data_IF_843182881993
#
_entry.id   IF_843182881993
#
_cell.length_a   1.000
_cell.length_b   1.000
_cell.length_c   1.000
_cell.angle_alpha   90.00
_cell.angle_beta   90.00
_cell.angle_gamma   90.00
#
_symmetry.space_group_name_H-M   'P 1'
#
loop_
_entity.id
_entity.type
_entity.pdbx_description
1 polymer ?
#
# COMPACT_ATOMS: atom_id res chain seq x y z
N UNK A 1 13.19 -4.50 11.66
CA UNK A 1 12.87 -3.76 10.58
C UNK A 1 12.00 -4.07 8.57
N UNK A 2 11.26 -3.01 8.29
CA UNK A 2 10.17 -3.65 7.75
C UNK A 2 10.71 -4.68 6.36
N UNK A 3 12.00 -4.16 5.96
CA UNK A 3 12.24 -4.86 4.75
C UNK A 3 13.06 -6.07 4.82
N UNK A 4 13.83 -6.28 6.28
CA UNK A 4 14.06 -7.69 7.00
C UNK A 4 12.71 -8.75 6.98
N UNK A 5 11.59 -8.00 7.20
CA UNK A 5 10.26 -9.23 6.95
C UNK A 5 9.30 -9.22 5.71
N UNK A 6 9.81 -7.95 4.88
CA UNK A 6 8.56 -8.12 3.64
C UNK A 6 9.63 -8.72 2.69
N UNK A 7 10.47 -8.63 2.50
CA UNK A 7 11.91 -9.22 1.30
C UNK A 7 11.07 -10.38 1.15
N UNK A 8 11.49 -11.50 2.05
CA UNK A 8 11.27 -12.96 1.58
C UNK A 8 10.02 -12.94 1.46
N UNK A 9 8.70 -12.63 1.74
CA UNK A 9 7.23 -12.36 1.57
C UNK A 9 6.96 -12.52 0.70
N UNK A 10 7.93 -11.29 0.17
CA UNK A 10 7.28 -10.94 -1.15
C UNK A 10 7.78 -11.89 -2.48
N UNK A 11 9.36 -12.45 -2.19
CA UNK A 11 9.80 -13.30 -3.39
C UNK A 11 8.70 -14.39 -3.15
N UNK A 12 8.48 -15.02 -1.78
CA UNK A 12 7.93 -16.14 -2.03
C UNK A 12 6.40 -16.08 -2.59
N UNK A 13 6.02 -15.02 -2.78
CA UNK A 13 4.60 -14.70 -2.93
C UNK A 13 3.77 -15.17 -1.73
N UNK A 14 4.31 -15.06 -0.73
CA UNK A 14 3.34 -15.15 0.96
C UNK A 14 2.86 -14.25 1.36
N UNK A 15 1.58 -14.44 1.19
CA UNK A 15 0.47 -13.49 1.74
C UNK A 15 0.00 -13.95 3.41
N UNK A 16 0.61 -14.74 3.97
CA UNK A 16 0.23 -14.50 5.15
C UNK A 16 0.28 -13.20 6.40
N UNK A 17 -0.54 -13.07 7.15
CA UNK A 17 -0.77 -11.47 7.44
C UNK A 17 0.24 -11.20 8.63
N UNK A 18 1.25 -10.38 8.37
CA UNK A 18 1.49 -9.73 9.19
C UNK A 18 1.53 -8.54 9.31
N UNK A 19 0.83 -7.80 8.37
CA UNK A 19 0.15 -6.85 8.65
C UNK A 19 -0.70 -6.25 7.56
N UNK A 20 -2.09 -6.27 7.75
CA UNK A 20 -3.63 -5.82 7.07
C UNK A 20 -3.12 -5.00 5.98
N UNK A 21 -3.43 -5.02 4.72
CA UNK A 21 -3.19 -4.16 3.80
C UNK A 21 -4.20 -3.15 3.93
N UNK A 22 -5.01 -3.01 4.46
CA UNK A 22 -6.23 -2.04 5.18
C UNK A 22 -5.31 -0.83 5.96
N UNK A 23 -4.40 -1.36 6.63
CA UNK A 23 -3.49 -0.44 7.63
C UNK A 23 -2.56 0.52 6.43
N UNK A 24 -1.95 0.19 5.23
CA UNK A 24 -1.85 1.30 4.73
C UNK A 24 -2.00 2.04 4.79
N UNK A 25 -3.45 2.12 4.04
CA UNK A 25 -3.90 3.85 4.13
C UNK A 25 -3.70 4.44 4.92
N UNK A 26 -3.93 3.86 6.19
CA UNK A 26 -4.04 4.78 7.42
C UNK A 26 -2.56 5.23 8.23
N UNK A 27 -2.13 4.31 7.87
CA UNK A 27 -0.32 4.62 7.58
C UNK A 27 -0.25 5.81 6.77
N UNK A 28 -0.39 5.96 5.45
CA UNK A 28 0.05 7.01 4.66
C UNK A 28 -1.13 8.17 5.07
N UNK A 29 -2.22 8.09 5.48
CA UNK A 29 -2.78 9.27 5.64
C UNK A 29 -2.52 10.10 7.11
N UNK A 30 -1.80 9.18 8.14
CA UNK A 30 -1.20 9.85 8.97
C UNK A 30 0.21 10.84 8.70
N UNK A 31 1.07 9.98 7.73
CA UNK A 31 1.99 10.44 7.16
C UNK A 31 1.86 11.78 6.72
N UNK A 32 1.01 11.78 5.62
CA UNK A 32 0.42 12.92 5.21
C UNK A 32 -0.47 14.13 6.08
N UNK A 33 -0.59 13.81 6.90
CA UNK A 33 -1.16 14.51 8.16
C UNK A 33 -0.05 15.26 8.71
N UNK A 34 0.86 14.68 9.23
CA UNK A 34 2.36 14.91 9.79
C UNK A 34 3.02 15.59 8.69
N UNK A 35 2.81 15.44 7.28
CA UNK A 35 4.15 16.11 6.70
C UNK A 35 3.28 18.09 6.20
N UNK A 36 1.84 17.27 6.11
CA UNK A 36 0.99 18.50 6.07
C UNK A 36 1.56 19.67 7.46
N UNK A 37 1.10 19.19 8.64
CA UNK A 37 1.74 20.40 9.95
C UNK A 37 2.63 20.77 10.26
N UNK A 38 4.14 20.26 9.61
CA UNK A 38 5.41 20.62 9.59
C UNK A 38 5.52 21.24 8.18
N UNK A 39 4.47 21.49 7.19
CA UNK A 39 5.05 21.93 5.83
C UNK A 39 5.79 21.12 5.40
N UNK A 40 6.67 19.84 4.91
CA UNK A 40 7.17 19.34 4.42
C UNK A 40 6.46 18.74 3.17
N UNK A 41 6.58 19.02 1.97
CA UNK A 41 6.16 18.53 0.76
C UNK A 41 6.24 17.18 0.79
N UNK A 42 5.38 16.48 0.74
CA UNK A 42 4.88 15.04 -0.04
C UNK A 42 4.88 14.88 -1.33
N UNK A 43 5.92 14.48 -2.13
CA UNK A 43 5.53 14.16 -3.55
C UNK A 43 4.75 12.87 -3.88
N UNK A 44 5.04 12.02 -3.56
CA UNK A 44 4.25 10.72 -3.70
C UNK A 44 3.63 10.54 -2.25
N UNK A 45 2.84 11.16 -1.51
CA UNK A 45 2.13 10.83 -0.57
C UNK A 45 0.68 10.63 -1.11
N UNK A 46 -0.05 11.70 -1.46
CA UNK A 46 -1.10 11.81 -2.46
C UNK A 46 -1.30 10.26 -3.21
N UNK A 47 -0.59 10.64 -4.25
CA UNK A 47 -0.78 9.29 -4.79
C UNK A 47 -0.40 7.94 -4.63
N UNK A 48 0.38 7.22 -3.37
CA UNK A 48 0.20 6.32 -2.83
C UNK A 48 -0.88 6.68 -1.91
N UNK A 49 -1.23 7.64 -1.32
CA UNK A 49 -2.64 7.45 -0.84
C UNK A 49 -4.05 6.76 -1.30
N UNK A 50 -4.07 7.58 -2.35
CA UNK A 50 -5.23 7.16 -3.63
C UNK A 50 -4.95 5.42 -3.90
N UNK A 51 -3.68 5.04 -4.28
CA UNK A 51 -3.60 3.70 -4.52
C UNK A 51 -3.94 2.32 -3.43
N UNK A 52 -3.53 3.03 -2.16
CA UNK A 52 -3.94 2.13 -0.92
C UNK A 52 -5.42 2.47 -1.02
N UNK A 53 -5.93 3.35 -0.79
CA UNK A 53 -7.76 3.45 -0.66
C UNK A 53 -7.96 2.55 -2.00
N UNK A 54 -7.91 2.48 -3.45
CA UNK A 54 -8.65 1.96 -3.97
C UNK A 54 -8.32 0.56 -4.00
N UNK A 55 -6.96 0.70 -3.37
CA UNK A 55 -6.60 -1.57 -3.05
C UNK A 55 -7.49 -2.02 -1.66
N UNK A 56 -8.24 -1.17 -0.93
CA UNK A 56 -9.46 -1.43 -0.32
C UNK A 56 -10.36 -2.11 -0.73
N UNK A 57 -10.43 -0.82 -1.20
CA UNK A 57 -12.12 -0.58 -1.83
C UNK A 57 -12.03 -2.30 -3.52
N UNK A 58 -10.85 -2.70 -3.78
CA UNK A 58 -11.40 -3.81 -4.54
C UNK A 58 -11.30 -4.91 -3.83
N UNK A 59 -11.05 -5.06 -2.55
CA UNK A 59 -11.26 -6.31 -1.37
C UNK A 59 -9.72 -6.43 -0.68
N UNK A 60 -9.11 -6.28 -1.28
CA UNK A 60 -7.83 -7.06 -0.83
C UNK A 60 -7.66 -6.80 0.34
N UNK A 61 -8.16 -5.70 1.29
CA UNK A 61 -7.85 -5.25 2.49
C UNK A 61 -7.59 -5.47 3.78
N UNK A 62 -7.83 -7.01 3.86
CA UNK A 62 -7.98 -8.14 4.68
C UNK A 62 -6.59 -9.04 4.53
N UNK A 63 -5.77 -9.09 3.43
CA UNK A 63 -4.64 -9.43 2.96
C UNK A 63 -3.38 -8.98 3.71
N UNK A 64 -2.04 -9.35 3.84
CA UNK A 64 -0.77 -8.97 3.88
C UNK A 64 -0.53 -8.10 3.33
N UNK A 65 -0.55 -6.51 3.55
CA UNK A 65 0.53 -5.42 2.66
C UNK A 65 1.32 -5.96 1.75
N UNK A 66 1.73 -6.72 1.78
CA UNK A 66 2.50 -7.46 0.68
C UNK A 66 1.63 -8.26 -0.87
N UNK A 67 0.73 -7.93 -0.59
CA UNK A 67 -0.34 -7.66 -1.94
C UNK A 67 -0.40 -6.72 -2.69
N UNK A 68 0.00 -5.32 -2.15
CA UNK A 68 0.18 -3.77 -3.11
C UNK A 68 0.73 -4.56 -3.85
N UNK A 69 2.30 -4.95 -4.13
CA UNK A 69 2.89 -4.42 -5.73
C UNK A 69 2.00 -5.42 -6.97
N UNK A 70 1.63 -6.76 -6.47
CA UNK A 70 0.70 -8.02 -6.80
C UNK A 70 -0.15 -7.07 -7.76
N UNK A 71 -1.15 -6.23 -6.69
CA UNK A 71 -2.42 -5.46 -7.67
C UNK A 71 -2.35 -4.31 -8.56
N UNK A 72 -0.89 -3.67 -8.09
CA UNK A 72 -0.69 -2.51 -9.34
C UNK A 72 -0.05 -2.98 -10.14
N UNK A 73 0.84 -3.90 -10.33
CA UNK A 73 1.05 -4.77 -11.50
C UNK A 73 -0.88 -4.81 -12.46
N UNK A 74 -1.26 -6.03 -11.28
CA UNK A 74 -2.70 -6.16 -12.40
C UNK A 74 -3.53 -4.94 -12.60
N UNK A 75 -3.52 -3.97 -12.07
CA UNK A 75 -4.17 -2.48 -12.69
C UNK A 75 -3.56 -2.01 -13.74
N UNK A 76 -2.16 -1.97 -14.19
CA UNK A 76 -1.56 -1.97 -15.55
C UNK A 76 -1.91 -2.75 -16.41
N UNK A 77 -2.45 -3.67 -16.29
CA UNK A 77 -2.98 -4.72 -16.80
C UNK A 77 -4.48 -4.84 -17.39
N UNK A 78 -4.85 -3.77 -16.60
CA UNK A 78 -6.33 -3.74 -16.99
C UNK A 78 -6.74 -3.47 -18.25
N UNK A 79 -7.58 -3.34 -18.97
CA UNK A 79 -7.90 -2.12 -20.10
C UNK A 79 -8.31 -0.92 -19.90
N UNK A 80 -8.09 0.29 -20.23
CA UNK A 80 -8.77 1.34 -20.08
C UNK A 80 -9.47 1.82 -21.28
N UNK A 81 -10.84 1.58 -20.60
CA UNK A 81 -12.33 1.71 -21.59
C UNK A 81 -12.48 3.26 -21.83
#
# INVERSE_FOLDING_TARGET
>A
MVMADKTPKVVAHDHTTSAHASCVHKNIAAYLGGAHATGTRSVLGGPILDAARRLVDDGPGERDSAVFPQWVADQDQRPRI
#
